data_IF_705959203876
#
_entry.id   IF_705959203876
#
_cell.length_a   1.000
_cell.length_b   1.000
_cell.length_c   1.000
_cell.angle_alpha   90.00
_cell.angle_beta   90.00
_cell.angle_gamma   90.00
#
_symmetry.space_group_name_H-M   'P 1'
#
loop_
_entity.id
_entity.type
_entity.pdbx_description
1 polymer ?
#
# COMPACT_ATOMS: atom_id res chain seq x y z
N UNK A 1 13.08 -29.18 20.68
CA UNK A 1 12.94 -27.84 20.65
C UNK A 1 11.97 -27.70 19.92
N UNK A 2 10.72 -26.51 20.47
CA UNK A 2 9.13 -27.02 19.80
C UNK A 2 9.41 -25.86 18.63
N UNK A 3 9.11 -25.74 17.42
CA UNK A 3 9.31 -25.63 16.07
C UNK A 3 8.34 -24.77 16.66
N UNK A 4 8.08 -23.26 16.53
CA UNK A 4 7.48 -22.66 16.65
C UNK A 4 6.47 -22.40 15.42
N UNK A 5 5.34 -22.90 15.47
CA UNK A 5 4.26 -22.22 14.16
C UNK A 5 4.80 -21.39 13.06
N UNK A 6 4.96 -21.50 12.39
CA UNK A 6 5.21 -20.50 10.62
C UNK A 6 3.48 -19.81 11.01
N UNK A 7 3.82 -18.63 11.27
CA UNK A 7 2.25 -17.61 11.46
C UNK A 7 1.75 -17.52 9.96
N UNK A 8 1.09 -18.16 10.12
CA UNK A 8 0.55 -18.09 8.22
C UNK A 8 -0.12 -16.61 8.07
N UNK A 9 0.75 -15.10 7.96
CA UNK A 9 0.60 -14.21 7.36
C UNK A 9 0.13 -14.38 5.94
N UNK A 10 -1.05 -13.85 5.11
CA UNK A 10 -1.27 -13.89 3.93
C UNK A 10 -1.53 -14.86 3.39
N UNK A 11 -2.66 -16.48 3.46
CA UNK A 11 -3.36 -16.86 2.46
C UNK A 11 -3.67 -16.26 0.88
N UNK A 12 -4.48 -14.89 0.90
CA UNK A 12 -4.45 -14.44 -0.29
C UNK A 12 -3.81 -12.88 -0.39
N UNK A 13 -2.64 -12.62 -0.26
CA UNK A 13 -1.87 -11.87 -1.14
C UNK A 13 -0.86 -12.03 -1.89
N UNK A 14 -1.10 -11.16 -2.82
CA UNK A 14 0.33 -11.63 -4.01
C UNK A 14 1.12 -10.00 -3.72
N UNK A 15 2.35 -10.98 -4.32
CA UNK A 15 3.38 -9.74 -3.74
C UNK A 15 3.74 -8.96 -5.62
N UNK A 16 3.25 -7.83 -5.43
CA UNK A 16 3.52 -6.79 -6.16
C UNK A 16 5.10 -6.46 -6.57
N UNK A 17 6.05 -6.41 -7.61
CA UNK A 17 7.01 -5.76 -7.77
C UNK A 17 7.10 -4.51 -8.75
N UNK A 18 7.67 -2.84 -8.35
CA UNK A 18 6.69 -1.87 -9.27
C UNK A 18 8.51 -1.17 -9.11
N UNK A 19 8.45 -0.71 -10.46
CA UNK A 19 10.12 0.47 -10.63
C UNK A 19 9.43 1.60 -10.47
N UNK A 20 9.68 2.11 -9.70
CA UNK A 20 9.90 4.00 -9.35
C UNK A 20 10.81 4.38 -9.13
N UNK A 21 10.67 6.01 -9.48
CA UNK A 21 12.01 6.98 -9.86
C UNK A 21 12.81 7.03 -8.28
N UNK A 22 14.25 6.89 -8.05
CA UNK A 22 14.83 7.08 -6.69
C UNK A 22 13.91 8.43 -6.23
N UNK A 23 14.03 9.33 -6.90
CA UNK A 23 13.67 10.61 -5.97
C UNK A 23 12.00 10.30 -5.36
N UNK A 24 10.79 9.63 -6.04
CA UNK A 24 9.37 9.23 -5.66
C UNK A 24 9.28 8.04 -4.27
N UNK A 25 10.46 7.19 -4.32
CA UNK A 25 10.69 6.12 -3.57
C UNK A 25 11.05 6.82 -2.22
N UNK A 26 12.30 7.81 -2.48
CA UNK A 26 12.36 8.97 -1.19
C UNK A 26 11.32 9.84 -0.62
N UNK A 27 10.42 10.49 -1.39
CA UNK A 27 9.74 11.05 -0.67
C UNK A 27 8.55 10.16 0.29
N UNK A 28 8.68 9.13 -1.07
CA UNK A 28 7.47 7.82 -0.13
C UNK A 28 7.84 7.71 1.35
N UNK A 29 9.06 7.45 1.53
CA UNK A 29 9.80 6.89 2.63
C UNK A 29 10.04 7.99 3.83
N UNK A 30 9.78 9.45 3.58
CA UNK A 30 9.77 10.17 4.58
C UNK A 30 7.85 10.34 4.59
N UNK A 31 6.95 10.28 3.64
CA UNK A 31 5.78 10.36 3.84
C UNK A 31 5.51 8.85 5.02
N UNK A 32 5.95 8.01 4.46
CA UNK A 32 5.82 6.98 5.38
C UNK A 32 6.55 6.63 7.06
N UNK A 33 7.31 7.40 7.25
CA UNK A 33 8.01 7.70 8.46
C UNK A 33 6.41 8.83 9.44
N UNK A 34 6.24 9.86 8.64
CA UNK A 34 5.83 10.71 9.56
C UNK A 34 4.36 10.47 9.76
N UNK A 35 3.97 9.40 8.92
CA UNK A 35 2.43 8.39 8.99
C UNK A 35 2.58 7.38 10.17
N UNK A 36 3.85 6.90 10.31
CA UNK A 36 4.37 5.87 11.54
C UNK A 36 3.60 4.69 10.25
N UNK A 37 3.44 4.55 9.16
CA UNK A 37 3.05 3.52 7.95
C UNK A 37 4.37 3.16 7.43
N UNK A 38 4.20 1.91 6.17
CA UNK A 38 4.80 1.51 5.43
C UNK A 38 4.91 1.84 3.95
N UNK A 39 5.64 2.32 3.22
CA UNK A 39 5.45 2.22 2.03
C UNK A 39 4.22 1.69 0.86
N UNK A 40 4.64 0.35 1.19
CA UNK A 40 3.73 -0.34 0.53
C UNK A 40 2.21 -0.27 1.13
N UNK A 41 1.72 0.19 2.71
CA UNK A 41 0.58 0.97 2.97
C UNK A 41 0.33 2.10 2.24
N UNK A 42 1.29 3.17 1.59
CA UNK A 42 1.08 4.13 1.07
C UNK A 42 0.39 3.65 -0.09
N UNK A 43 1.49 3.40 -1.27
CA UNK A 43 1.07 2.44 -2.59
C UNK A 43 -0.02 1.91 -2.52
N UNK A 44 -0.69 1.10 -1.71
CA UNK A 44 -2.05 0.28 -1.52
C UNK A 44 -2.87 1.09 -1.59
N UNK A 45 -2.85 2.28 -0.64
CA UNK A 45 -4.23 3.17 -0.89
C UNK A 45 -4.20 4.16 -1.94
N UNK A 46 -2.87 4.10 -2.77
CA UNK A 46 -3.27 4.73 -4.14
C UNK A 46 -3.59 4.02 -4.95
N UNK A 47 -3.17 2.98 -5.14
CA UNK A 47 -3.90 2.17 -6.02
C UNK A 47 -5.50 2.06 -5.61
N UNK A 48 -5.90 1.64 -4.38
CA UNK A 48 -7.24 2.19 -4.00
C UNK A 48 -7.82 3.69 -4.38
N UNK A 49 -7.37 4.27 -4.28
CA UNK A 49 -8.15 5.84 -4.25
C UNK A 49 -8.32 5.74 -5.90
N UNK A 50 -7.19 5.44 -6.50
CA UNK A 50 -7.08 5.92 -7.85
C UNK A 50 -8.33 4.78 -9.06
N UNK A 51 -8.25 3.14 -8.46
CA UNK A 51 -8.95 2.13 -9.25
C UNK A 51 -10.33 1.87 -8.73
N UNK A 52 -10.07 1.90 -6.98
CA UNK A 52 -11.86 1.29 -6.47
C UNK A 52 -12.26 1.93 -5.58
N UNK A 53 -12.08 3.89 -5.28
CA UNK A 53 -12.96 4.93 -5.11
C UNK A 53 -13.80 4.85 -6.35
N UNK A 54 -15.31 4.70 -6.08
CA UNK A 54 -15.81 5.54 -6.91
C UNK A 54 -15.88 7.41 -6.66
N UNK A 55 -15.36 7.81 -8.13
CA UNK A 55 -14.94 9.11 -8.50
C UNK A 55 -16.68 9.93 -8.43
N UNK A 56 -16.61 10.59 -7.30
CA UNK A 56 -17.80 11.25 -6.24
C UNK A 56 -18.42 11.72 -8.40
N UNK A 57 -19.25 11.39 -8.68
CA UNK A 57 -19.84 12.06 -9.42
C UNK A 57 -21.18 12.91 -8.68
N UNK A 58 -20.62 13.61 -8.10
CA UNK A 58 -21.86 14.71 -7.89
C UNK A 58 -22.52 15.52 -8.89
N UNK A 59 -23.47 14.78 -9.81
CA UNK A 59 -24.02 15.24 -10.27
C UNK A 59 -25.92 15.32 -9.95
N UNK A 60 -25.65 16.84 -9.27
CA UNK A 60 -27.32 16.82 -8.77
C UNK A 60 -28.35 16.71 -9.54
N UNK A 61 -28.91 16.12 -8.80
CA UNK A 61 -30.40 16.31 -9.18
C UNK A 61 -31.33 16.47 -8.34
#
# INVERSE_FOLDING_TARGET
>A
MKQGRPRRVGTKSVSIRVLLMKSDHEALKRIAEQERTDVGTLVRRAVAHYFFLPKSSKTGK
#
